data_IF_978648236169
#
_entry.id   IF_978648236169
#
_cell.length_a   1.000
_cell.length_b   1.000
_cell.length_c   1.000
_cell.angle_alpha   90.00
_cell.angle_beta   90.00
_cell.angle_gamma   90.00
#
_symmetry.space_group_name_H-M   'P 1'
#
loop_
_entity.id
_entity.type
_entity.pdbx_description
1 polymer ?
#
# COMPACT_ATOMS: atom_id res chain seq x y z
N UNK A 1 13.59 8.20 -11.07
CA UNK A 1 12.23 7.45 -10.00
C UNK A 1 11.35 7.90 -9.24
N UNK A 2 10.27 7.83 -9.68
CA UNK A 2 9.54 8.15 -8.78
C UNK A 2 9.07 7.82 -7.13
N UNK A 3 8.45 8.64 -6.20
CA UNK A 3 9.27 8.00 -4.96
C UNK A 3 7.87 7.07 -4.84
N UNK A 4 7.89 6.04 -4.21
CA UNK A 4 6.57 5.04 -3.48
C UNK A 4 5.89 5.66 -2.37
N UNK A 5 4.62 5.53 -2.16
CA UNK A 5 3.92 6.38 -1.35
C UNK A 5 3.26 4.98 -0.51
N UNK A 6 3.65 4.89 0.82
CA UNK A 6 3.73 3.54 1.94
C UNK A 6 2.40 4.29 3.13
N UNK A 7 1.27 3.58 3.36
CA UNK A 7 0.45 3.27 4.10
C UNK A 7 -0.35 2.42 4.56
N UNK A 8 -0.64 2.15 6.07
CA UNK A 8 -1.14 0.88 6.29
C UNK A 8 -1.68 1.46 7.82
N UNK A 9 -2.65 0.45 8.38
CA UNK A 9 -3.17 0.28 10.13
C UNK A 9 -2.69 -0.18 10.60
N UNK A 10 -2.90 -0.10 12.00
CA UNK A 10 -2.45 -0.89 13.23
C UNK A 10 -1.71 -2.78 12.98
N UNK A 11 -3.07 -2.86 11.77
CA UNK A 11 -2.73 -4.68 11.42
C UNK A 11 -1.35 -4.73 10.63
N UNK A 12 -1.46 -3.34 9.74
CA UNK A 12 -0.02 -3.89 8.32
C UNK A 12 1.37 -3.36 8.91
N UNK A 13 1.38 -2.93 10.06
CA UNK A 13 2.50 -1.89 10.50
C UNK A 13 3.30 -2.39 10.36
N UNK A 14 3.78 -3.70 11.10
CA UNK A 14 5.11 -4.77 10.88
C UNK A 14 5.41 -5.06 9.38
N UNK A 15 4.70 -5.22 8.42
CA UNK A 15 4.89 -6.09 7.34
C UNK A 15 5.34 -5.00 6.56
N UNK A 16 4.83 -3.48 6.49
CA UNK A 16 5.20 -2.15 6.21
C UNK A 16 6.43 -1.68 6.69
N UNK A 17 7.33 -2.15 7.84
CA UNK A 17 8.01 -1.58 8.49
C UNK A 17 8.86 -2.77 7.74
N UNK A 18 8.82 -4.01 7.52
CA UNK A 18 9.47 -4.80 6.01
C UNK A 18 9.96 -4.42 5.10
N UNK A 19 8.71 -3.61 4.61
CA UNK A 19 8.46 -3.23 3.14
C UNK A 19 9.89 -2.20 2.93
N UNK A 20 9.55 -1.08 3.98
CA UNK A 20 10.58 -0.22 3.97
C UNK A 20 12.06 -0.50 4.17
N UNK A 21 12.55 -1.77 5.00
CA UNK A 21 13.79 -2.24 5.14
C UNK A 21 14.38 -2.37 3.44
N UNK A 22 13.44 -3.76 2.73
CA UNK A 22 13.56 -3.75 1.25
C UNK A 22 13.62 -2.39 0.15
N UNK A 23 12.74 -2.19 0.84
CA UNK A 23 13.18 -0.57 -0.55
C UNK A 23 13.80 0.26 -0.10
N UNK A 24 14.58 0.46 1.07
CA UNK A 24 16.26 1.03 1.11
C UNK A 24 16.98 0.01 1.05
N UNK A 25 17.02 -1.11 0.97
CA UNK A 25 17.87 -1.83 0.10
C UNK A 25 17.87 -1.75 -1.17
N UNK A 26 16.90 -1.35 -1.65
CA UNK A 26 17.34 -1.55 -2.82
C UNK A 26 17.51 0.38 -3.79
N UNK A 27 17.75 0.81 -2.96
CA UNK A 27 18.03 2.24 -3.29
C UNK A 27 16.42 3.15 -3.54
N UNK A 28 15.75 2.67 -3.40
CA UNK A 28 14.36 3.35 -3.59
C UNK A 28 13.62 4.49 -2.63
N UNK A 29 13.09 5.39 -3.16
CA UNK A 29 12.95 6.71 -2.52
C UNK A 29 11.23 6.19 -1.65
N UNK A 30 10.86 6.25 -0.46
CA UNK A 30 9.57 5.82 -0.49
C UNK A 30 9.35 7.13 0.85
N UNK A 31 7.50 7.57 0.87
CA UNK A 31 7.29 8.45 1.81
C UNK A 31 5.91 7.75 2.51
N UNK A 32 5.89 7.57 3.67
CA UNK A 32 5.17 7.59 4.45
C UNK A 32 4.17 7.91 5.08
N UNK A 33 2.96 7.54 4.50
CA UNK A 33 1.47 8.41 5.01
C UNK A 33 1.15 7.60 6.25
N UNK A 34 1.59 6.68 7.02
CA UNK A 34 1.19 6.31 8.40
C UNK A 34 0.18 4.73 8.37
N UNK A 35 -0.02 4.27 9.43
CA UNK A 35 0.38 4.46 10.94
C UNK A 35 1.99 4.53 10.83
N UNK A 36 2.03 4.60 12.10
CA UNK A 36 3.58 4.62 12.86
C UNK A 36 3.87 3.93 14.16
N UNK A 37 2.73 3.37 14.34
CA UNK A 37 2.85 2.39 15.36
C UNK A 37 1.94 1.64 15.38
N UNK A 38 2.11 0.05 16.11
CA UNK A 38 1.20 -0.63 16.33
C UNK A 38 -0.55 -0.60 17.06
N UNK A 39 -0.74 0.61 17.68
CA UNK A 39 -1.77 1.15 17.99
C UNK A 39 -2.74 1.24 17.37
N UNK A 40 -4.07 0.95 17.69
CA UNK A 40 -5.18 0.17 16.75
C UNK A 40 -5.73 1.97 16.31
N UNK A 41 -6.09 1.99 15.24
CA UNK A 41 -6.12 3.04 14.21
C UNK A 41 -7.41 2.81 12.79
N UNK A 42 -7.94 3.89 12.69
CA UNK A 42 -8.60 3.41 11.23
C UNK A 42 -7.98 3.66 10.30
N UNK A 43 -8.11 2.30 9.04
CA UNK A 43 -7.21 2.50 8.08
C UNK A 43 -7.55 3.96 7.12
N UNK A 44 -8.92 4.31 7.02
CA UNK A 44 -9.52 5.73 6.17
C UNK A 44 -8.13 6.85 6.31
N UNK A 45 -7.77 6.88 7.68
CA UNK A 45 -7.03 8.37 8.22
C UNK A 45 -5.98 8.31 7.18
N UNK A 46 -5.18 7.13 6.97
CA UNK A 46 -3.48 6.87 6.24
C UNK A 46 -4.12 6.60 4.31
N UNK A 47 -5.33 5.90 3.87
CA UNK A 47 -5.64 5.54 2.65
C UNK A 47 -5.76 6.71 1.75
N UNK A 48 -6.65 7.56 2.58
CA UNK A 48 -6.87 9.14 1.50
C UNK A 48 -5.87 9.53 1.50
N UNK A 49 -4.68 9.90 2.38
CA UNK A 49 -3.99 10.59 2.28
C UNK A 49 -2.49 10.08 1.07
N UNK A 50 -2.99 8.52 0.81
CA UNK A 50 -1.93 7.98 0.08
C UNK A 50 -2.25 7.82 -1.47
N UNK A 51 -3.88 7.86 -1.26
CA UNK A 51 -4.92 8.22 -2.46
C UNK A 51 -4.15 9.37 -3.21
N UNK A 52 -4.76 10.51 -2.32
CA UNK A 52 -4.55 11.46 -3.06
C UNK A 52 -2.94 12.24 -3.65
N UNK A 53 -2.11 11.51 -3.12
CA UNK A 53 -0.41 11.22 -3.57
C UNK A 53 -0.14 10.73 -4.69
N UNK A 54 -1.33 9.27 -4.92
CA UNK A 54 -0.84 9.09 -5.94
C UNK A 54 -1.51 9.85 -7.55
N UNK A 55 -2.69 9.97 -6.95
CA UNK A 55 -3.62 10.97 -7.61
C UNK A 55 -2.86 12.04 -8.20
N UNK A 56 -2.35 12.80 -7.96
CA UNK A 56 -1.76 14.39 -8.08
C UNK A 56 -0.36 13.57 -8.48
N UNK A 57 0.43 12.75 -8.70
CA UNK A 57 1.56 12.60 -9.01
C UNK A 57 2.52 12.36 -8.57
N UNK A 58 2.60 12.78 -7.15
CA UNK A 58 3.42 13.02 -5.74
C UNK A 58 4.33 11.59 -5.86
N UNK A 59 3.40 10.63 -5.95
CA UNK A 59 3.95 9.64 -5.50
C UNK A 59 3.34 7.93 -6.44
N UNK A 60 4.17 7.28 -6.87
CA UNK A 60 4.11 5.90 -7.64
C UNK A 60 4.81 4.67 -7.76
N UNK A 61 4.53 3.81 -7.63
CA UNK A 61 3.46 3.24 -7.14
C UNK A 61 2.73 3.60 -5.89
N UNK A 62 1.54 3.20 -5.45
CA UNK A 62 1.18 3.12 -4.12
C UNK A 62 1.86 1.37 -3.36
N UNK A 63 1.78 1.55 -1.93
CA UNK A 63 2.00 0.06 -0.93
C UNK A 63 0.90 0.33 -0.03
N UNK A 64 -0.35 0.05 -0.10
CA UNK A 64 -1.42 0.07 1.52
C UNK A 64 -1.18 -1.56 1.78
N UNK A 65 -1.27 -1.51 3.30
CA UNK A 65 -1.69 -2.84 4.15
C UNK A 65 -2.31 -2.77 4.73
N UNK A 66 -3.11 -3.50 5.34
CA UNK A 66 -4.14 -3.63 6.57
C UNK A 66 -4.37 -5.40 6.70
N UNK A 67 -5.03 -5.71 7.43
CA UNK A 67 -5.09 -7.02 8.12
C UNK A 67 -5.66 -7.95 6.89
N UNK A 68 -6.68 -7.77 6.24
CA UNK A 68 -7.44 -8.51 4.99
C UNK A 68 -6.94 -7.86 3.77
N UNK A 69 -6.11 -6.50 3.66
CA UNK A 69 -6.25 -5.62 2.57
C UNK A 69 -7.61 -4.96 2.01
N UNK A 70 -8.84 -5.87 2.62
CA UNK A 70 -9.80 -5.08 1.58
C UNK A 70 -10.74 -3.69 2.11
N UNK A 71 -10.37 -3.58 3.69
CA UNK A 71 -10.70 -2.43 3.67
C UNK A 71 -10.05 -1.13 3.19
N UNK A 72 -8.75 -1.56 3.58
CA UNK A 72 -8.15 -0.08 2.72
C UNK A 72 -8.39 -0.38 1.21
N UNK A 73 -8.20 -1.09 0.80
CA UNK A 73 -8.68 -1.49 -0.82
C UNK A 73 -9.84 -0.39 -1.26
N UNK A 74 -10.87 -1.12 -0.89
CA UNK A 74 -11.96 -0.22 -1.10
C UNK A 74 -11.97 1.06 -1.07
N UNK A 75 -11.16 1.50 0.36
CA UNK A 75 -11.25 2.77 0.41
C UNK A 75 -10.25 3.34 -0.81
N UNK A 76 -9.24 3.13 -0.94
CA UNK A 76 -8.53 3.40 -2.09
C UNK A 76 -9.07 3.81 -3.39
N UNK A 77 -9.94 2.52 -3.69
CA UNK A 77 -10.64 2.32 -5.05
C UNK A 77 -12.16 3.57 -5.32
N UNK A 78 -12.47 3.88 -4.06
CA UNK A 78 -13.06 5.25 -4.73
C UNK A 78 -12.81 6.57 -4.51
N UNK A 79 -11.28 6.74 -4.96
CA UNK A 79 -10.97 7.60 -5.35
C UNK A 79 -10.49 7.20 -6.89
N UNK A 80 -11.26 8.18 -8.02
CA UNK A 80 -11.00 7.92 -9.22
C UNK A 80 -10.10 7.59 -10.24
N UNK A 81 -8.97 8.43 -9.54
CA UNK A 81 -7.65 8.05 -10.01
C UNK A 81 -6.71 6.97 -9.67
N UNK A 82 -7.57 6.09 -8.48
CA UNK A 82 -7.22 4.95 -7.57
C UNK A 82 -7.43 3.59 -8.60
N UNK A 83 -6.54 2.58 -9.23
CA UNK A 83 -6.18 1.45 -9.39
C UNK A 83 -5.98 0.32 -8.06
N UNK A 84 -6.90 0.05 -7.17
CA UNK A 84 -6.01 -0.80 -6.01
C UNK A 84 -6.38 -1.88 -6.22
N UNK A 85 -5.36 -2.86 -6.18
CA UNK A 85 -5.40 -4.30 -6.51
C UNK A 85 -4.78 -5.10 -4.75
N UNK A 86 -5.78 -6.03 -4.60
CA UNK A 86 -5.46 -7.16 -3.23
C UNK A 86 -4.79 -7.76 -3.93
N UNK A 87 -3.28 -8.02 -3.19
CA UNK A 87 -2.61 -9.44 -3.78
C UNK A 87 -1.97 -9.98 -2.68
N UNK A 88 -2.03 -11.07 -3.04
CA UNK A 88 -1.27 -11.89 -1.63
C UNK A 88 -0.33 -12.73 -2.56
N UNK A 89 -0.20 -12.95 -3.62
CA UNK A 89 0.94 -13.91 -4.09
C UNK A 89 1.51 -12.63 -5.28
N UNK A 90 2.68 -12.81 -5.49
CA UNK A 90 3.22 -11.85 -6.63
C UNK A 90 2.39 -12.08 -8.02
N UNK A 91 1.78 -13.49 -8.47
CA UNK A 91 1.57 -13.71 -9.52
C UNK A 91 -0.02 -12.81 -9.57
N UNK A 92 -0.49 -12.73 -8.51
CA UNK A 92 -1.67 -11.75 -8.93
C UNK A 92 -1.69 -10.57 -8.74
N UNK A 93 -0.32 -9.85 -8.00
CA UNK A 93 0.31 -8.73 -8.33
C UNK A 93 0.90 -7.97 -9.81
N UNK A 94 1.39 -9.34 -10.70
CA UNK A 94 1.54 -9.33 -11.81
C UNK A 94 0.94 -9.01 -13.05
N UNK A 95 -0.09 -10.04 -12.53
CA UNK A 95 -1.53 -9.50 -13.74
C UNK A 95 -2.54 -8.59 -13.57
N UNK A 96 -2.40 -7.49 -12.22
CA UNK A 96 -3.26 -6.49 -11.68
C UNK A 96 -2.86 -5.81 -12.53
N UNK A 97 -1.07 -5.38 -12.58
CA UNK A 97 -0.55 -4.61 -13.28
C UNK A 97 -0.81 -4.63 -14.84
N UNK A 98 -0.49 -5.89 -15.34
CA UNK A 98 -0.64 -5.80 -16.86
C UNK A 98 -2.03 -6.15 -17.17
N UNK A 99 -3.03 -6.32 -16.89
CA UNK A 99 -4.17 -6.77 -17.41
C UNK A 99 -5.30 -5.51 -16.55
N UNK A 100 -4.89 -4.67 -15.60
CA UNK A 100 -5.74 -3.60 -15.15
C UNK A 100 -5.15 -2.82 -14.50
N UNK A 101 -4.17 -1.95 -15.07
CA UNK A 101 -3.03 -0.93 -14.87
C UNK A 101 -3.26 -0.44 -13.24
N UNK A 102 -2.94 -1.79 -12.40
CA UNK A 102 -3.24 -1.09 -11.01
C UNK A 102 -1.86 -0.05 -10.71
N UNK A 103 -2.21 0.65 -9.99
CA UNK A 103 -1.54 1.71 -9.38
C UNK A 103 -1.03 1.73 -8.30
N UNK A 104 -1.95 0.70 -7.14
CA UNK A 104 -1.47 0.67 -5.87
C UNK A 104 -1.76 -0.82 -5.49
N UNK A 105 -0.39 -1.16 -4.64
CA UNK A 105 -0.36 -2.72 -4.56
C UNK A 105 -1.00 -2.88 -2.85
N UNK A 106 -2.11 -3.18 -2.82
CA UNK A 106 -2.59 -3.69 -1.20
C UNK A 106 -2.12 -4.71 -1.14
N UNK A 107 -2.15 -5.43 0.16
CA UNK A 107 -1.32 -6.71 0.81
C UNK A 107 -2.18 -6.77 2.15
N UNK A 108 -2.66 -8.05 2.26
CA UNK A 108 -3.68 -8.45 3.71
C UNK A 108 -2.33 -8.65 4.70
N UNK A 109 -2.32 -7.85 5.80
CA UNK A 109 -1.04 -8.13 6.72
C UNK A 109 -1.05 -9.47 7.42
N UNK A 110 -2.40 -9.88 7.36
CA UNK A 110 -2.52 -10.71 8.78
C UNK A 110 -2.50 -12.49 7.93
N UNK A 111 -2.21 -12.39 6.47
CA UNK A 111 -2.21 -13.65 5.83
C UNK A 111 -1.47 -13.38 5.06
N UNK A 112 -0.39 -12.73 5.33
CA UNK A 112 0.93 -13.10 4.75
C UNK A 112 2.38 -12.68 5.40
N UNK A 113 3.30 -13.50 5.08
CA UNK A 113 4.47 -13.30 5.50
C UNK A 113 5.20 -12.76 4.90
N UNK A 114 6.80 -11.93 5.21
CA UNK A 114 7.75 -11.50 4.78
C UNK A 114 8.18 -11.92 3.89
N UNK A 115 8.38 -13.23 3.76
CA UNK A 115 8.82 -13.96 2.72
C UNK A 115 8.16 -14.13 1.53
#
# INVERSE_FOLDING_TARGET
MKTIGLASDHAGFELKQYVKKWLEAKGWEYKDFGTYTTDSCDYPDFAHPLALAVENGECYPGIAICGSGEGIGITLNKHQGIRAALCWIPEIAHLARQHNNANVLVMPGRFMDEG
#
